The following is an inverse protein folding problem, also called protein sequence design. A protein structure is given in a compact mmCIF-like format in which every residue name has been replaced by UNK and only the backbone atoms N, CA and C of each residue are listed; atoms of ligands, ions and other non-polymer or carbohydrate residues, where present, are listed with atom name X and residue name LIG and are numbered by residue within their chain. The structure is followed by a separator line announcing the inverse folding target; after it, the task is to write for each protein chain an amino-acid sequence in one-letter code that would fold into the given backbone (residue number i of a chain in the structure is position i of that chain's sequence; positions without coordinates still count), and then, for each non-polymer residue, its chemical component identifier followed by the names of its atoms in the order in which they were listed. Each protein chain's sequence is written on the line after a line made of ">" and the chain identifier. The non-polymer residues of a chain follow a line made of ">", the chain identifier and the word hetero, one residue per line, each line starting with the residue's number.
data_IF_421874869359
#
_entry.id   IF_421874869359
#
_cell.length_a   1.000
_cell.length_b   1.000
_cell.length_c   1.000
_cell.angle_alpha   90.00
_cell.angle_beta   90.00
_cell.angle_gamma   90.00
#
_symmetry.space_group_name_H-M   'P 1'
#
loop_
_entity.id
_entity.type
_entity.pdbx_description
1 polymer ?
#
# COMPACT_ATOMS: atom_id res chain seq x y z
N UNK A 1 -23.54 -5.59 -1.22
CA UNK A 1 -22.22 -5.93 -1.18
C UNK A 1 -21.60 -5.00 -1.90
N UNK A 2 -21.31 -4.20 -2.07
CA UNK A 2 -20.70 -3.48 -3.16
C UNK A 2 -19.65 -3.87 -4.15
N UNK A 3 -20.13 -3.44 -5.37
CA UNK A 3 -20.08 -3.86 -6.86
C UNK A 3 -18.73 -3.43 -6.64
N UNK A 4 -18.60 -2.28 -6.58
CA UNK A 4 -16.93 -1.63 -6.36
C UNK A 4 -15.77 -2.62 -5.92
N UNK A 5 -15.53 -2.97 -5.28
CA UNK A 5 -14.97 -3.99 -4.18
C UNK A 5 -15.10 -5.39 -4.67
N UNK A 6 -15.64 -5.78 -5.30
CA UNK A 6 -16.12 -7.13 -6.47
C UNK A 6 -14.99 -6.94 -7.44
N UNK A 7 -15.09 -5.83 -8.21
CA UNK A 7 -14.41 -5.70 -9.39
C UNK A 7 -12.89 -4.84 -9.71
N UNK A 8 -12.40 -4.62 -8.24
CA UNK A 8 -11.00 -4.31 -8.04
C UNK A 8 -9.93 -5.68 -8.44
N UNK A 9 -8.86 -5.79 -9.02
CA UNK A 9 -8.15 -6.47 -9.80
C UNK A 9 -7.29 -6.88 -7.96
N UNK A 10 -7.44 -8.24 -7.98
CA UNK A 10 -6.33 -9.17 -6.95
C UNK A 10 -4.85 -9.27 -7.55
N UNK A 11 -4.32 -8.88 -7.36
CA UNK A 11 -2.70 -9.13 -7.88
C UNK A 11 -2.10 -10.27 -6.38
N UNK A 12 -1.31 -11.39 -6.73
CA UNK A 12 -1.03 -12.26 -6.15
C UNK A 12 0.59 -12.19 -6.81
N UNK A 13 1.59 -12.04 -5.68
CA UNK A 13 2.92 -11.30 -6.31
C UNK A 13 3.60 -12.68 -4.96
N UNK A 14 4.47 -13.71 -5.62
CA UNK A 14 5.60 -14.56 -5.13
C UNK A 14 7.31 -13.88 -4.74
N UNK A 15 6.76 -13.71 -3.67
CA UNK A 15 8.23 -13.27 -2.60
C UNK A 15 8.52 -14.34 -1.89
N UNK A 16 9.72 -14.80 -2.36
CA UNK A 16 10.51 -16.10 -1.92
C UNK A 16 11.67 -16.29 -0.67
N UNK A 17 11.13 -15.30 0.40
CA UNK A 17 12.37 -14.72 1.68
C UNK A 17 11.61 -15.13 2.78
N UNK A 18 12.78 -15.31 3.45
CA UNK A 18 12.63 -15.71 5.25
C UNK A 18 11.94 -14.78 5.84
N UNK A 19 10.71 -15.06 6.17
CA UNK A 19 9.79 -13.59 6.90
C UNK A 19 11.05 -12.97 8.21
N UNK A 20 11.14 -11.77 8.23
CA UNK A 20 11.90 -11.25 9.15
C UNK A 20 11.16 -9.11 8.74
N UNK A 21 11.89 -8.87 9.89
CA UNK A 21 11.83 -6.95 9.52
C UNK A 21 12.06 -6.52 8.20
N UNK A 22 13.84 -7.29 7.84
CA UNK A 22 14.43 -6.31 7.09
C UNK A 22 14.07 -7.56 5.45
N UNK A 23 13.12 -8.28 5.72
CA UNK A 23 12.63 -9.07 4.48
C UNK A 23 12.11 -8.11 3.53
N UNK A 24 11.94 -8.79 2.13
CA UNK A 24 12.16 -8.28 0.87
C UNK A 24 10.15 -7.47 0.66
N UNK A 25 9.55 -8.97 1.04
CA UNK A 25 8.39 -8.88 1.60
C UNK A 25 8.12 -7.20 2.54
N UNK A 26 8.37 -7.56 3.59
CA UNK A 26 8.54 -6.41 4.35
C UNK A 26 8.60 -5.25 3.64
N UNK A 27 9.56 -4.78 3.17
CA UNK A 27 9.76 -3.76 2.04
C UNK A 27 8.99 -3.30 1.31
N UNK A 28 8.62 -4.17 0.61
CA UNK A 28 7.54 -3.96 -0.64
C UNK A 28 6.49 -3.48 -0.01
N UNK A 29 6.09 -3.86 1.32
CA UNK A 29 4.46 -3.52 1.50
C UNK A 29 4.55 -2.16 2.59
N UNK A 30 5.89 -1.64 3.48
CA UNK A 30 5.97 -0.71 4.09
C UNK A 30 6.19 0.44 2.55
N UNK A 31 6.60 0.24 1.51
CA UNK A 31 6.96 1.09 0.76
C UNK A 31 5.75 1.49 -0.03
N UNK A 32 4.69 0.39 -0.63
CA UNK A 32 3.63 0.46 -0.92
C UNK A 32 2.82 1.24 -0.25
N UNK A 33 2.84 1.16 1.09
CA UNK A 33 1.75 1.54 2.21
C UNK A 33 2.16 3.38 1.80
N UNK A 34 3.32 3.41 1.92
CA UNK A 34 4.03 5.17 2.21
C UNK A 34 3.63 5.89 1.01
N UNK A 35 3.81 5.09 -0.31
CA UNK A 35 3.73 6.02 -1.92
C UNK A 35 2.26 6.09 -1.89
N UNK A 36 1.52 5.00 -1.37
CA UNK A 36 -0.02 5.47 -1.57
C UNK A 36 -0.53 6.29 -0.32
N UNK A 37 -0.31 6.45 0.38
CA UNK A 37 -0.20 7.29 1.76
C UNK A 37 -0.63 9.00 0.99
N UNK A 38 -1.90 9.22 1.98
CA UNK A 38 -2.23 10.65 1.26
C UNK A 38 -1.46 11.58 2.96
N UNK A 39 -0.60 11.56 3.55
CA UNK A 39 0.00 11.79 4.95
C UNK A 39 0.80 12.74 4.50
N UNK A 40 0.55 13.66 4.54
CA UNK A 40 1.35 15.08 4.34
C UNK A 40 2.58 15.36 2.85
N UNK A 41 1.73 15.26 2.42
CA UNK A 41 2.23 15.49 1.04
C UNK A 41 1.68 15.86 -0.15
N UNK A 42 2.48 15.64 -1.46
CA UNK A 42 1.77 15.58 -2.36
C UNK A 42 0.96 14.81 -2.96
N UNK A 43 -0.07 14.52 -2.47
CA UNK A 43 -1.14 13.17 -2.73
C UNK A 43 -1.12 12.77 -4.34
N UNK A 44 -0.84 11.70 -4.39
CA UNK A 44 -0.75 10.99 -6.03
C UNK A 44 -2.41 10.84 -6.34
N UNK A 45 -3.00 10.18 -5.65
CA UNK A 45 -4.41 9.43 -5.80
C UNK A 45 -4.89 10.07 -4.23
N UNK A 46 -5.79 11.48 -4.60
CA UNK A 46 -6.70 11.63 -3.80
C UNK A 46 -8.00 11.10 -3.19
N UNK A 47 -8.10 10.97 -1.85
CA UNK A 47 -9.79 10.02 -2.00
C UNK A 47 -11.01 11.12 -1.87
N UNK A 48 -11.71 10.66 -2.42
CA UNK A 48 -12.79 11.63 -2.76
C UNK A 48 -13.78 12.20 -1.10
N UNK A 49 -14.47 13.45 -1.31
CA UNK A 49 -14.95 13.36 -0.16
C UNK A 49 -16.17 12.99 1.26
N UNK A 50 -16.08 11.49 -0.12
CA UNK A 50 -16.85 10.26 0.48
C UNK A 50 -16.10 9.69 1.45
N UNK A 51 -14.92 9.49 1.41
CA UNK A 51 -14.05 8.99 2.29
C UNK A 51 -14.59 8.61 3.95
N UNK A 52 -14.95 7.55 4.59
CA UNK A 52 -15.47 7.44 5.97
C UNK A 52 -13.97 7.20 6.92
N UNK A 53 -13.39 7.20 6.43
CA UNK A 53 -11.99 7.28 7.52
C UNK A 53 -11.59 8.59 8.17
N UNK A 54 -12.34 9.89 7.57
CA UNK A 54 -12.72 11.09 7.93
C UNK A 54 -13.17 10.76 9.51
N UNK A 55 -14.09 10.52 9.86
CA UNK A 55 -14.56 9.89 11.02
C UNK A 55 -13.35 9.29 12.01
N UNK A 56 -12.50 8.63 11.43
CA UNK A 56 -11.79 7.70 12.19
C UNK A 56 -11.25 8.52 13.50
N UNK A 57 -11.31 7.99 14.49
CA UNK A 57 -10.18 8.68 15.50
C UNK A 57 -8.79 8.44 15.57
N UNK A 58 -8.37 7.69 14.59
CA UNK A 58 -7.38 7.52 14.42
C UNK A 58 -6.68 8.83 13.15
N UNK A 59 -5.53 9.57 13.77
CA UNK A 59 -4.75 10.68 12.49
C UNK A 59 -4.22 9.80 11.44
N UNK A 60 -3.85 9.08 11.57
CA UNK A 60 -3.10 8.16 10.30
C UNK A 60 -4.06 7.97 9.63
N UNK A 61 -5.11 7.08 9.53
CA UNK A 61 -6.08 7.18 9.23
C UNK A 61 -7.14 8.34 8.23
N UNK A 62 -7.20 8.96 8.64
CA UNK A 62 -8.27 10.70 8.48
C UNK A 62 -7.25 10.82 7.39
N UNK A 63 -5.46 11.02 7.86
CA UNK A 63 -4.55 12.09 6.46
C UNK A 63 -3.95 10.73 5.83
N UNK A 64 -4.18 9.41 5.98
CA UNK A 64 -3.50 9.00 4.88
C UNK A 64 -4.28 8.73 3.28
N UNK A 65 -5.87 8.28 3.82
CA UNK A 65 -6.69 8.03 3.14
C UNK A 65 -6.80 6.22 3.22
N UNK A 66 -5.99 5.89 4.13
CA UNK A 66 -6.08 4.37 4.00
C UNK A 66 -6.78 3.78 5.06
N UNK A 67 -7.24 2.75 5.06
CA UNK A 67 -7.49 2.11 6.46
C UNK A 67 -6.21 1.00 7.04
N UNK A 68 -5.12 2.15 7.41
CA UNK A 68 -4.17 1.55 7.88
C UNK A 68 -3.54 2.60 8.78
N UNK A 69 -2.60 1.92 10.10
CA UNK A 69 -1.84 2.66 10.19
C UNK A 69 -0.47 2.75 11.23
N UNK A 70 -0.03 1.82 9.90
CA UNK A 70 1.62 1.46 9.74
C UNK A 70 2.35 2.12 8.44
N UNK A 71 3.00 2.22 8.62
CA UNK A 71 4.17 3.03 7.45
C UNK A 71 3.16 4.24 6.94
N UNK A 72 2.48 4.79 7.40
CA UNK A 72 1.53 5.82 6.27
C UNK A 72 1.90 7.24 6.56
N UNK A 73 2.70 7.46 7.33
CA UNK A 73 3.64 8.57 7.76
C UNK A 73 5.05 8.65 7.13
N UNK A 74 5.53 7.52 6.36
CA UNK A 74 6.94 7.27 6.12
C UNK A 74 7.14 7.35 4.56
N UNK A 75 8.53 8.15 4.29
CA UNK A 75 8.57 8.07 2.57
C UNK A 75 9.28 7.05 2.53
N UNK A 76 8.67 6.59 0.96
CA UNK A 76 9.36 5.71 0.05
C UNK A 76 10.26 5.68 -0.27
N UNK A 77 11.12 4.57 -0.44
CA UNK A 77 12.20 4.62 -0.84
C UNK A 77 11.77 3.94 -2.90
N UNK A 78 12.28 4.84 -3.71
CA UNK A 78 12.14 4.67 -5.24
C UNK A 78 12.34 2.89 -5.96
N UNK A 79 13.34 2.87 -5.18
CA UNK A 79 13.87 1.38 -5.77
C UNK A 79 13.12 0.87 -5.29
N UNK A 80 11.93 0.55 -4.51
CA UNK A 80 11.38 -0.54 -4.17
C UNK A 80 10.30 -1.25 -5.66
N UNK A 81 10.19 -0.52 -6.03
CA UNK A 81 9.44 -0.34 -7.63
C UNK A 81 9.93 -1.43 -8.57
N UNK A 82 11.67 -1.41 -8.68
CA UNK A 82 12.13 -2.39 -9.37
C UNK A 82 12.28 -3.90 -8.26
N UNK A 83 12.24 -3.40 -7.16
CA UNK A 83 12.23 -5.09 -6.37
C UNK A 83 10.80 -5.57 -6.75
N UNK A 84 9.45 -4.77 -7.06
CA UNK A 84 8.07 -5.40 -6.94
C UNK A 84 7.85 -5.48 -8.30
N UNK A 85 8.17 -5.07 -9.63
CA UNK A 85 8.56 -5.42 -11.01
C UNK A 85 9.05 -7.05 -10.57
N UNK A 86 10.59 -6.91 -10.57
CA UNK A 86 11.08 -8.13 -10.57
C UNK A 86 10.40 -9.47 -10.01
N UNK A 87 9.42 -9.07 -8.36
CA UNK A 87 8.81 -10.22 -8.16
C UNK A 87 7.64 -10.31 -8.69
N UNK A 88 7.12 -9.55 -9.42
CA UNK A 88 6.17 -9.59 -10.16
C UNK A 88 5.97 -10.63 -11.71
N UNK A 89 7.52 -9.90 -12.09
CA UNK A 89 8.05 -10.87 -13.57
C UNK A 89 7.48 -12.72 -12.86
N UNK A 90 8.62 -12.56 -11.82
CA UNK A 90 8.49 -13.89 -11.11
C UNK A 90 7.93 -14.51 -10.88
N UNK A 91 6.73 -13.83 -10.64
CA UNK A 91 5.38 -14.27 -9.98
C UNK A 91 4.13 -15.48 -11.28
N UNK A 92 4.08 -16.67 -11.39
CA UNK A 92 3.25 -17.36 -12.11
C UNK A 92 2.23 -17.30 -11.72
N UNK A 93 1.43 -16.83 -12.80
CA UNK A 93 -0.22 -17.06 -12.61
C UNK A 93 -0.66 -17.84 -12.31
N UNK A 94 -1.09 -18.26 -11.29
CA UNK A 94 -2.34 -19.50 -10.81
C UNK A 94 -3.58 -20.23 -11.79
#
# INVERSE_FOLDING_TARGET
>A
MSTYIREQPFLWVDVDDEPRADSDRAHIEQNAIALLSNFEGQTVDPRDDGWLGKYSRSRAIRESGLWNVNHVEEQYDPDFLDLLEDAVEDTTPL
#
